data_IF_749699077675
#
_entry.id   IF_749699077675
#
_cell.length_a   1.000
_cell.length_b   1.000
_cell.length_c   1.000
_cell.angle_alpha   90.00
_cell.angle_beta   90.00
_cell.angle_gamma   90.00
#
_symmetry.space_group_name_H-M   'P 1'
#
loop_
_entity.id
_entity.type
_entity.pdbx_description
1 polymer ?
#
# COMPACT_ATOMS: atom_id res chain seq x y z
N UNK A 1 -6.17 -18.54 13.86
CA UNK A 1 -7.52 -18.97 15.18
C UNK A 1 -8.64 -17.67 14.75
N UNK A 2 -9.15 -18.76 13.73
CA UNK A 2 -10.29 -18.31 13.38
C UNK A 2 -12.18 -18.86 14.33
N UNK A 3 -11.39 -18.33 15.77
CA UNK A 3 -12.39 -19.15 16.48
C UNK A 3 -13.58 -18.11 16.47
N UNK A 4 -14.84 -19.39 16.79
CA UNK A 4 -16.17 -18.89 16.74
C UNK A 4 -16.90 -17.70 16.73
N UNK A 5 -16.25 -16.41 17.58
CA UNK A 5 -16.19 -15.22 17.05
C UNK A 5 -16.68 -14.57 15.45
N UNK A 6 -15.97 -15.37 14.78
CA UNK A 6 -15.63 -14.58 12.94
C UNK A 6 -17.34 -15.73 12.81
N UNK A 7 -17.51 -16.69 12.78
CA UNK A 7 -18.77 -17.39 12.77
C UNK A 7 -19.73 -16.57 12.82
N UNK A 8 -20.17 -15.89 14.44
CA UNK A 8 -21.20 -15.57 14.99
C UNK A 8 -21.60 -14.13 14.05
N UNK A 9 -20.30 -13.64 13.75
CA UNK A 9 -20.52 -12.09 12.96
C UNK A 9 -20.69 -12.47 11.83
N UNK A 10 -20.12 -13.47 11.07
CA UNK A 10 -21.14 -13.91 9.56
C UNK A 10 -22.23 -14.65 9.95
N UNK A 11 -22.63 -14.73 10.37
CA UNK A 11 -24.28 -15.21 10.78
C UNK A 11 -25.40 -13.62 11.11
N UNK A 12 -24.56 -13.13 11.68
CA UNK A 12 -24.97 -11.97 12.60
C UNK A 12 -25.25 -10.78 11.43
N UNK A 13 -24.17 -10.52 10.52
CA UNK A 13 -24.02 -9.87 9.07
C UNK A 13 -24.98 -10.08 7.92
N UNK A 14 -25.16 -12.08 8.06
CA UNK A 14 -26.21 -12.00 7.11
C UNK A 14 -27.73 -11.82 7.91
N UNK A 15 -27.89 -12.37 8.36
CA UNK A 15 -28.94 -12.36 9.40
C UNK A 15 -29.59 -10.64 8.97
N UNK A 16 -28.60 -9.32 9.18
CA UNK A 16 -28.97 -7.96 8.85
C UNK A 16 -28.92 -7.99 7.71
N UNK A 17 -29.04 -8.47 6.40
CA UNK A 17 -28.82 -7.99 5.18
C UNK A 17 -28.29 -7.03 4.87
N UNK A 18 -27.00 -6.66 5.51
CA UNK A 18 -26.19 -5.54 5.49
C UNK A 18 -25.21 -5.68 4.25
N UNK A 19 -24.94 -6.65 3.24
CA UNK A 19 -24.49 -6.83 2.52
C UNK A 19 -24.83 -7.95 1.53
N UNK A 20 -26.56 -8.02 1.79
CA UNK A 20 -27.09 -8.75 0.93
C UNK A 20 -27.10 -8.65 -0.61
N UNK A 21 -26.63 -7.26 -1.22
CA UNK A 21 -26.51 -6.36 -2.46
C UNK A 21 -25.07 -7.08 -2.61
N UNK A 22 -24.00 -7.61 -2.03
CA UNK A 22 -22.78 -7.91 -2.67
C UNK A 22 -22.71 -9.25 -2.61
N UNK A 23 -22.84 -9.66 -4.12
CA UNK A 23 -22.68 -10.50 -4.33
C UNK A 23 -21.45 -11.19 -5.01
N UNK A 24 -20.86 -12.34 -4.64
CA UNK A 24 -19.57 -12.74 -4.92
C UNK A 24 -19.35 -12.97 -6.65
N UNK A 25 -18.65 -12.34 -7.07
CA UNK A 25 -18.34 -12.39 -8.40
C UNK A 25 -17.30 -13.18 -8.42
N UNK A 26 -16.42 -13.30 -7.80
CA UNK A 26 -14.99 -14.63 -8.34
C UNK A 26 -14.78 -15.29 -6.78
N UNK A 27 -14.48 -16.37 -7.00
CA UNK A 27 -13.92 -17.32 -6.20
C UNK A 27 -12.55 -17.80 -6.46
N UNK A 28 -11.37 -16.93 -6.30
CA UNK A 28 -10.27 -17.46 -6.04
C UNK A 28 -9.36 -17.58 -4.68
N UNK A 29 -8.33 -18.11 -5.12
CA UNK A 29 -7.41 -19.10 -3.85
C UNK A 29 -6.58 -17.75 -3.81
N UNK A 30 -5.83 -17.52 -2.63
CA UNK A 30 -5.08 -16.12 -2.18
C UNK A 30 -4.21 -16.55 -0.84
N UNK A 31 -3.32 -16.11 -0.52
CA UNK A 31 -2.11 -16.01 -0.12
C UNK A 31 -1.51 -15.08 0.35
N UNK A 32 -1.15 -15.44 1.55
CA UNK A 32 -1.04 -13.98 2.44
C UNK A 32 0.45 -13.65 2.03
N UNK A 33 1.45 -12.52 1.12
CA UNK A 33 2.95 -12.35 1.18
C UNK A 33 2.77 -11.12 2.20
N UNK A 34 3.90 -11.39 2.87
CA UNK A 34 5.55 -10.19 3.47
C UNK A 34 4.42 -10.57 5.04
N UNK A 35 5.23 -9.77 6.17
CA UNK A 35 5.00 -10.18 7.51
C UNK A 35 3.37 -10.19 8.18
N UNK A 36 3.54 -9.89 9.30
CA UNK A 36 2.32 -10.02 9.99
C UNK A 36 2.19 -8.38 10.41
N UNK A 37 3.01 -7.76 10.42
CA UNK A 37 2.94 -6.15 10.10
C UNK A 37 2.27 -5.54 8.54
N UNK A 38 2.79 -5.41 7.63
CA UNK A 38 2.50 -5.11 6.77
C UNK A 38 2.62 -5.89 5.66
N UNK A 39 1.87 -6.97 5.86
CA UNK A 39 1.57 -8.69 4.60
C UNK A 39 0.10 -8.20 4.19
N UNK A 40 -0.21 -8.45 3.12
CA UNK A 40 -1.41 -8.42 2.09
C UNK A 40 -1.39 -9.84 1.15
N UNK A 41 -3.20 -9.87 1.37
CA UNK A 41 -3.68 -11.44 0.48
C UNK A 41 -3.44 -10.83 -0.52
N UNK A 42 -2.95 -11.99 -1.47
CA UNK A 42 -3.36 -11.66 -3.37
C UNK A 42 -3.85 -13.33 -3.74
N UNK A 43 -3.94 -13.06 -4.77
CA UNK A 43 -4.63 -14.18 -5.78
C UNK A 43 -3.39 -14.59 -6.33
N UNK A 44 -2.15 -15.89 -6.57
CA UNK A 44 -1.22 -15.86 -6.53
C UNK A 44 -1.42 -16.17 -8.71
N UNK A 45 -2.68 -16.84 -8.74
CA UNK A 45 -2.74 -17.37 -10.08
C UNK A 45 -2.80 -16.15 -10.93
N UNK A 46 -3.38 -14.64 -10.56
CA UNK A 46 -3.33 -13.74 -11.27
C UNK A 46 -1.90 -12.64 -11.49
N UNK A 47 -0.60 -13.24 -11.03
CA UNK A 47 0.31 -12.37 -10.75
C UNK A 47 1.33 -13.09 -11.50
N UNK A 48 2.08 -12.98 -12.34
CA UNK A 48 2.99 -13.37 -13.28
C UNK A 48 4.75 -12.35 -13.48
N UNK A 49 5.31 -12.52 -14.11
CA UNK A 49 6.72 -11.51 -14.10
C UNK A 49 6.33 -10.88 -15.04
N UNK A 50 5.22 -10.29 -15.67
CA UNK A 50 4.75 -8.98 -16.09
C UNK A 50 3.78 -8.31 -15.43
N UNK A 51 3.34 -8.99 -14.55
CA UNK A 51 2.99 -8.30 -13.86
C UNK A 51 3.73 -6.68 -12.89
N UNK A 52 2.59 -6.23 -12.83
CA UNK A 52 3.20 -4.69 -12.42
C UNK A 52 2.27 -4.30 -10.56
N UNK A 53 3.16 -4.09 -9.85
CA UNK A 53 2.22 -4.26 -8.74
C UNK A 53 2.90 -2.17 -7.93
N UNK A 54 1.43 -1.98 -7.77
CA UNK A 54 1.58 -0.32 -6.96
C UNK A 54 1.59 -0.31 -5.67
N UNK A 55 2.91 -0.04 -4.90
CA UNK A 55 2.90 -0.31 -3.47
C UNK A 55 3.16 1.46 -2.82
N UNK A 56 1.80 1.69 -2.43
CA UNK A 56 1.72 3.36 -1.76
C UNK A 56 2.06 3.64 -0.46
N UNK A 57 2.90 3.99 0.07
CA UNK A 57 3.09 4.21 1.48
C UNK A 57 3.69 3.28 2.18
N UNK A 58 5.04 2.75 1.47
CA UNK A 58 5.97 1.31 1.98
C UNK A 58 6.65 1.64 3.34
N UNK A 59 6.38 2.81 3.71
CA UNK A 59 7.01 3.09 4.86
C UNK A 59 8.47 2.35 5.29
N UNK A 60 8.52 1.98 6.42
CA UNK A 60 10.17 1.31 6.68
C UNK A 60 9.44 -0.37 6.45
N UNK A 61 8.66 -0.95 5.32
CA UNK A 61 8.37 -2.26 5.70
C UNK A 61 8.23 -2.72 3.88
N UNK A 62 8.86 -3.33 3.28
CA UNK A 62 8.47 -3.65 1.61
C UNK A 62 8.53 -5.58 1.88
N UNK A 63 8.11 -5.79 3.14
CA UNK A 63 8.47 -7.42 3.24
C UNK A 63 7.16 -8.14 2.03
N UNK A 64 6.01 -7.57 1.75
CA UNK A 64 5.01 -7.87 0.91
C UNK A 64 5.50 -7.71 -0.09
N UNK A 65 6.07 -6.68 -0.74
CA UNK A 65 6.77 -6.54 -1.62
C UNK A 65 7.75 -7.08 -2.57
N UNK A 66 8.65 -7.71 -1.58
CA UNK A 66 10.18 -8.71 -2.04
C UNK A 66 9.12 -9.69 -1.92
N UNK A 67 8.28 -10.43 -1.18
CA UNK A 67 7.54 -11.73 -1.39
C UNK A 67 6.75 -12.13 -2.91
N UNK A 68 5.92 -10.85 -2.90
CA UNK A 68 5.55 -10.91 -4.61
C UNK A 68 6.95 -11.03 -5.94
N UNK A 69 7.92 -10.23 -5.34
CA UNK A 69 8.84 -10.57 -7.07
C UNK A 69 9.68 -11.40 -6.50
N UNK A 70 9.92 -12.43 -5.22
CA UNK A 70 10.65 -13.81 -5.06
C UNK A 70 9.82 -14.92 -5.48
N UNK A 71 8.14 -14.86 -5.19
CA UNK A 71 7.51 -15.68 -5.83
C UNK A 71 6.90 -15.48 -7.51
N UNK A 72 6.28 -14.62 -8.22
CA UNK A 72 6.41 -14.32 -9.09
C UNK A 72 7.47 -13.26 -10.55
N UNK A 73 8.24 -12.94 -9.68
CA UNK A 73 9.22 -12.17 -10.55
C UNK A 73 8.50 -11.12 -11.21
N UNK A 74 7.56 -10.77 -10.11
CA UNK A 74 6.57 -8.75 -11.12
C UNK A 74 7.65 -7.92 -10.57
N UNK A 75 7.27 -6.90 -11.34
CA UNK A 75 7.65 -5.35 -11.01
C UNK A 75 7.24 -4.91 -9.86
N UNK A 76 7.70 -4.08 -8.75
CA UNK A 76 6.99 -3.47 -7.58
C UNK A 76 7.54 -2.09 -8.07
N UNK A 77 6.54 -1.18 -7.99
CA UNK A 77 7.02 0.39 -7.94
C UNK A 77 5.87 0.94 -6.66
N UNK A 78 6.99 1.27 -5.69
CA UNK A 78 6.84 1.25 -4.36
C UNK A 78 6.55 3.13 -4.50
N UNK A 79 5.96 3.62 -3.78
CA UNK A 79 5.48 5.02 -3.39
C UNK A 79 5.62 5.77 -2.22
N UNK A 80 6.48 6.51 -1.61
CA UNK A 80 6.53 6.87 -0.59
C UNK A 80 7.39 8.75 -0.20
N UNK A 81 6.35 9.64 -0.30
CA UNK A 81 6.94 11.13 -0.13
C UNK A 81 7.95 10.91 1.65
N UNK A 82 7.57 10.49 2.85
CA UNK A 82 8.28 10.71 3.84
C UNK A 82 9.59 10.81 3.51
N UNK A 83 10.80 11.46 4.26
CA UNK A 83 11.74 11.56 4.15
C UNK A 83 12.74 10.08 5.03
N UNK A 84 11.63 10.06 6.41
CA UNK A 84 11.97 8.24 6.41
C UNK A 84 11.95 7.12 6.20
N UNK A 85 10.64 7.12 5.44
CA UNK A 85 10.68 5.87 4.60
C UNK A 85 11.91 6.11 3.28
N UNK A 86 11.80 7.15 2.27
CA UNK A 86 12.77 7.32 1.34
C UNK A 86 14.53 6.97 1.69
N UNK A 87 14.71 7.65 3.09
CA UNK A 87 16.37 7.17 3.42
C UNK A 87 15.92 5.54 3.60
N UNK A 88 15.13 5.11 4.36
CA UNK A 88 15.15 3.59 4.49
C UNK A 88 15.47 2.68 3.38
N UNK A 89 14.79 2.87 2.23
CA UNK A 89 14.47 2.04 0.98
C UNK A 89 15.73 2.39 0.51
N UNK A 90 16.23 3.55 -0.02
CA UNK A 90 17.59 4.00 -0.14
C UNK A 90 18.77 2.80 0.09
N UNK A 91 18.49 2.40 1.53
CA UNK A 91 19.68 1.27 2.34
C UNK A 91 19.54 -0.17 1.85
N UNK A 92 18.43 -0.46 1.36
CA UNK A 92 18.26 -1.65 0.80
C UNK A 92 18.55 -2.34 -0.03
N UNK A 93 19.11 -3.41 -0.31
CA UNK A 93 19.39 -4.30 -1.47
C UNK A 93 18.35 -4.37 -2.26
N UNK A 94 18.26 -3.96 -3.14
CA UNK A 94 17.33 -4.38 -4.14
C UNK A 94 17.72 -4.46 -5.56
N UNK A 95 16.59 -6.15 -6.25
CA UNK A 95 16.98 -6.33 -7.61
C UNK A 95 16.46 -4.81 -8.36
N UNK A 96 16.66 -5.38 -9.76
CA UNK A 96 15.83 -4.50 -10.95
C UNK A 96 14.58 -4.48 -11.25
N UNK A 97 13.86 -5.09 -10.62
CA UNK A 97 12.15 -5.12 -10.87
C UNK A 97 11.62 -4.38 -9.57
N UNK A 98 12.75 -3.74 -8.66
CA UNK A 98 12.18 -2.32 -8.11
C UNK A 98 12.61 -1.50 -7.99
N UNK A 99 11.34 -0.50 -8.51
CA UNK A 99 11.00 0.98 -8.65
C UNK A 99 10.94 1.52 -7.46
N UNK A 100 11.26 3.08 -7.04
CA UNK A 100 11.11 3.92 -6.01
C UNK A 100 10.91 4.95 -6.49
N UNK A 101 9.70 5.79 -6.08
CA UNK A 101 9.50 7.01 -6.25
C UNK A 101 8.90 8.09 -4.83
N UNK A 102 9.64 9.32 -4.68
CA UNK A 102 9.75 9.96 -3.86
C UNK A 102 7.91 10.79 -3.57
N UNK A 103 7.37 10.78 -4.28
CA UNK A 103 5.99 11.16 -3.77
C UNK A 103 4.86 10.63 -3.62
N UNK A 104 3.70 10.74 -2.79
CA UNK A 104 2.63 10.21 -2.89
C UNK A 104 1.27 10.52 -3.65
N UNK A 105 -0.01 9.42 -3.03
CA UNK A 105 -0.64 9.69 -3.99
C UNK A 105 -2.10 10.26 -3.32
N UNK A 106 -2.70 10.87 -3.95
CA UNK A 106 -3.86 12.45 -4.23
C UNK A 106 -4.79 12.28 -4.97
N UNK A 107 -5.78 13.35 -5.01
CA UNK A 107 -6.82 13.35 -6.08
C UNK A 107 -6.20 14.37 -7.25
N UNK A 108 -5.13 15.44 -6.31
CA UNK A 108 -4.34 16.40 -7.42
C UNK A 108 -3.05 16.31 -7.34
N UNK A 109 -2.18 17.06 -8.08
CA UNK A 109 -0.91 16.60 -8.74
C UNK A 109 -0.61 18.22 -7.85
N UNK A 110 -0.21 18.08 -6.87
CA UNK A 110 0.48 19.05 -6.32
C UNK A 110 1.24 18.92 -4.87
N UNK A 111 2.16 20.42 -4.41
CA UNK A 111 2.71 19.84 -3.19
C UNK A 111 2.11 20.49 -1.85
N UNK A 112 2.03 19.36 -1.04
CA UNK A 112 1.13 19.80 0.34
C UNK A 112 2.32 19.72 1.60
N UNK A 113 1.79 20.19 2.23
CA UNK A 113 2.55 20.00 3.64
C UNK A 113 1.84 18.84 4.47
N UNK A 114 3.34 17.85 4.77
CA UNK A 114 3.02 16.96 5.45
C UNK A 114 3.26 17.46 6.95
N UNK A 115 2.13 17.03 8.07
CA UNK A 115 2.96 17.32 9.47
C UNK A 115 3.97 15.72 10.11
N UNK A 116 4.82 15.81 10.21
CA UNK A 116 5.69 15.14 10.81
C UNK A 116 5.10 14.13 11.98
N UNK A 117 5.38 13.07 12.62
CA UNK A 117 4.47 12.33 13.56
C UNK A 117 5.42 13.00 14.65
N UNK A 118 4.65 13.07 16.42
CA UNK A 118 5.14 13.32 17.36
C UNK A 118 6.58 13.08 18.35
N UNK A 119 5.66 11.07 17.55
CA UNK A 119 7.22 10.65 17.81
C UNK A 119 7.90 10.21 16.88
N UNK A 120 9.34 10.13 17.02
CA UNK A 120 10.23 10.14 15.85
C UNK A 120 10.29 8.77 15.18
N UNK A 121 10.11 7.39 16.25
CA UNK A 121 10.14 6.39 15.94
C UNK A 121 9.07 5.87 15.09
N UNK A 122 7.64 6.80 14.69
CA UNK A 122 6.51 6.55 13.69
C UNK A 122 7.18 7.20 12.16
N UNK A 123 6.70 6.74 11.32
CA UNK A 123 6.97 6.61 9.75
C UNK A 123 6.00 8.14 9.05
N UNK A 124 4.94 7.76 9.63
CA UNK A 124 4.08 8.36 8.68
C UNK A 124 3.57 10.02 9.14
N UNK A 125 3.47 10.50 8.00
CA UNK A 125 3.35 11.60 7.95
C UNK A 125 2.13 12.20 7.67
N UNK A 126 1.27 12.91 7.91
CA UNK A 126 0.14 13.31 7.68
C UNK A 126 -0.68 14.84 6.96
N UNK A 127 -1.25 15.10 5.79
CA UNK A 127 -1.89 15.83 5.31
C UNK A 127 -2.88 17.13 6.39
N UNK A 128 -3.33 16.26 7.21
CA UNK A 128 -4.18 16.38 8.17
C UNK A 128 -3.69 16.85 9.65
N UNK A 129 -3.66 18.01 10.14
CA UNK A 129 -3.89 17.72 11.91
C UNK A 129 -4.59 17.24 12.15
N UNK A 130 -3.60 16.85 13.48
CA UNK A 130 -4.03 15.24 14.53
C UNK A 130 -3.54 15.60 15.43
N UNK A 131 -4.00 14.87 16.65
CA UNK A 131 -3.40 14.62 17.68
C UNK A 131 -1.97 13.91 17.84
N UNK A 132 -1.62 13.20 16.90
CA UNK A 132 -0.36 12.23 16.97
C UNK A 132 0.74 13.12 15.70
N UNK A 133 0.40 14.17 15.17
CA UNK A 133 1.45 14.57 14.66
C UNK A 133 2.04 16.18 15.12
N UNK A 134 3.21 16.76 14.62
CA UNK A 134 3.53 17.86 15.15
C UNK A 134 3.01 18.66 14.23
N UNK A 135 1.91 19.67 14.84
CA UNK A 135 1.99 20.80 13.82
C UNK A 135 3.02 21.44 13.46
N UNK A 136 3.62 21.72 14.43
CA UNK A 136 5.22 22.87 13.92
C UNK A 136 6.54 22.00 12.89
N UNK A 137 6.44 20.64 13.00
CA UNK A 137 7.44 20.36 12.33
C UNK A 137 6.70 19.81 10.62
N UNK A 138 6.92 20.12 9.67
CA UNK A 138 6.27 19.79 8.69
C UNK A 138 7.36 19.93 7.31
N UNK A 139 7.34 18.48 6.23
CA UNK A 139 8.15 18.67 5.05
C UNK A 139 6.74 18.62 4.20
N UNK A 140 7.45 19.57 2.89
CA UNK A 140 6.90 19.63 1.89
C UNK A 140 7.03 18.29 1.05
N UNK A 141 5.91 17.70 0.28
CA UNK A 141 5.50 16.65 -0.53
C UNK A 141 5.28 16.47 -1.81
N UNK A 142 5.78 16.15 -2.66
CA UNK A 142 5.31 16.13 -4.11
C UNK A 142 3.94 14.72 -3.65
N UNK A 143 2.85 15.13 -4.12
CA UNK A 143 1.66 14.26 -4.71
C UNK A 143 1.24 14.03 -5.97
N UNK A 144 0.55 13.10 -6.51
CA UNK A 144 0.22 13.05 -7.61
C UNK A 144 -0.65 12.06 -7.83
N UNK A 145 -1.81 12.80 -9.12
CA UNK A 145 -3.38 11.54 -9.11
C UNK A 145 -2.45 10.48 -9.68
N UNK A 146 -3.41 9.15 -9.57
CA UNK A 146 -3.11 7.59 -10.00
C UNK A 146 -2.93 7.53 -11.41
N UNK A 147 -3.91 8.70 -12.17
CA UNK A 147 -3.68 9.16 -13.39
C UNK A 147 -2.45 9.63 -14.22
N UNK A 148 -1.97 10.27 -13.17
CA UNK A 148 -0.54 11.07 -13.88
C UNK A 148 0.18 9.95 -13.46
N UNK A 149 0.11 9.59 -12.36
CA UNK A 149 1.73 8.15 -12.25
C UNK A 149 1.56 7.20 -13.29
N UNK A 150 0.16 6.81 -13.65
CA UNK A 150 -0.29 5.67 -14.82
C UNK A 150 1.00 6.08 -15.84
N UNK A 151 0.32 7.41 -16.64
CA UNK A 151 0.93 8.44 -17.72
C UNK A 151 2.18 8.64 -17.89
N UNK A 152 2.85 8.85 -16.27
CA UNK A 152 4.43 8.80 -16.40
C UNK A 152 4.99 7.67 -16.59
N UNK A 153 4.51 6.59 -16.40
CA UNK A 153 5.09 5.43 -16.06
C UNK A 153 4.25 4.19 -17.23
N UNK A 154 3.73 5.21 -17.88
CA UNK A 154 3.08 4.18 -19.55
C UNK A 154 2.40 3.28 -19.09
N UNK A 155 1.59 2.84 -17.63
CA UNK A 155 0.59 2.04 -17.23
C UNK A 155 -0.49 2.39 -17.80
N UNK A 156 -1.80 1.64 -18.43
CA UNK A 156 -2.99 1.60 -19.61
C UNK A 156 -4.29 1.66 -18.73
N UNK A 157 -3.53 0.67 -17.54
CA UNK A 157 -5.09 -0.46 -16.88
C UNK A 157 -4.13 -0.66 -14.85
N UNK A 158 -5.13 -1.12 -14.33
CA UNK A 158 -5.46 -1.42 -13.07
C UNK A 158 -6.54 -2.30 -13.14
N UNK A 159 -6.20 -3.47 -12.05
CA UNK A 159 -6.68 -4.49 -11.82
C UNK A 159 -7.11 -4.64 -10.53
N UNK A 160 -8.17 -4.48 -10.02
CA UNK A 160 -8.96 -4.02 -8.66
C UNK A 160 -9.91 -5.23 -8.14
#
# INVERSE_FOLDING_TARGET
MTGIRSIIRKCYLRIKAKYSHIELGLKCDHIWYGNTYGGFYAAPDLINEKSVVYSFGIGEDISFDKALTKDHNCHIFCFDPTPKSINWIKRQELNDNFHFYEYGLCNRNEFIDFYLPQNADHVSGSAIAHKNVDVNKKVKVEMKSLSRIMNELGHKHIDV
#
